data_IF_097456352232
#
_entry.id   IF_097456352232
#
_cell.length_a   1.000
_cell.length_b   1.000
_cell.length_c   1.000
_cell.angle_alpha   90.00
_cell.angle_beta   90.00
_cell.angle_gamma   90.00
#
_symmetry.space_group_name_H-M   'P 1'
#
loop_
_entity.id
_entity.type
_entity.pdbx_description
1 polymer ?
#
# COMPACT_ATOMS: atom_id res chain seq x y z
N UNK A 1 22.45 -36.77 -26.34
CA UNK A 1 22.74 -35.90 -24.78
C UNK A 1 21.17 -35.53 -24.10
N UNK A 2 20.70 -36.66 -23.38
CA UNK A 2 19.62 -35.97 -22.56
C UNK A 2 20.14 -35.30 -21.66
N UNK A 3 19.71 -33.80 -21.04
CA UNK A 3 20.36 -33.28 -19.91
C UNK A 3 19.47 -33.66 -19.10
N UNK A 4 19.49 -34.10 -18.17
CA UNK A 4 18.33 -34.45 -16.83
C UNK A 4 18.88 -33.12 -16.39
N UNK A 5 18.19 -32.32 -16.72
CA UNK A 5 17.95 -30.66 -15.62
C UNK A 5 17.32 -31.42 -14.38
N UNK A 6 18.05 -31.11 -13.31
CA UNK A 6 17.04 -31.80 -12.12
C UNK A 6 15.63 -30.32 -11.82
N UNK A 7 14.37 -31.53 -11.86
CA UNK A 7 13.49 -30.13 -11.82
C UNK A 7 13.41 -29.06 -10.74
N UNK A 8 13.93 -29.86 -9.79
CA UNK A 8 13.94 -29.03 -8.37
C UNK A 8 14.84 -27.65 -9.02
N UNK A 9 15.83 -27.41 -9.75
CA UNK A 9 16.27 -25.72 -9.86
C UNK A 9 15.57 -25.32 -10.48
N UNK A 10 14.57 -25.80 -11.69
CA UNK A 10 14.05 -25.36 -12.83
C UNK A 10 12.97 -24.51 -11.67
N UNK A 11 12.38 -25.21 -10.66
CA UNK A 11 10.82 -24.75 -9.82
C UNK A 11 11.38 -23.94 -8.79
N UNK A 12 12.76 -23.81 -8.43
CA UNK A 12 13.40 -22.36 -7.45
C UNK A 12 13.85 -21.49 -8.46
N UNK A 13 14.25 -21.42 -9.74
CA UNK A 13 14.19 -20.70 -10.65
C UNK A 13 12.59 -19.83 -11.07
N UNK A 14 12.08 -20.07 -11.14
CA UNK A 14 9.84 -20.35 -11.50
C UNK A 14 9.70 -19.21 -10.52
N UNK A 15 10.20 -19.80 -9.02
CA UNK A 15 10.25 -19.29 -7.79
C UNK A 15 10.29 -17.54 -7.43
N UNK A 16 12.05 -17.99 -7.50
CA UNK A 16 12.21 -16.58 -7.82
C UNK A 16 11.85 -15.55 -8.70
N UNK A 17 11.65 -15.98 -9.97
CA UNK A 17 10.74 -15.16 -11.15
C UNK A 17 9.88 -14.35 -10.74
N UNK A 18 8.83 -15.45 -9.90
CA UNK A 18 7.25 -14.64 -9.40
C UNK A 18 7.61 -14.38 -8.63
N UNK A 19 8.25 -14.42 -7.63
CA UNK A 19 8.16 -13.50 -6.29
C UNK A 19 8.77 -12.36 -6.93
N UNK A 20 9.76 -11.85 -7.59
CA UNK A 20 9.95 -10.29 -8.69
C UNK A 20 8.95 -9.95 -9.47
N UNK A 21 8.43 -10.84 -10.18
CA UNK A 21 6.79 -10.53 -10.57
C UNK A 21 5.61 -10.10 -10.26
N UNK A 22 5.88 -10.65 -8.43
CA UNK A 22 4.61 -10.46 -7.88
C UNK A 22 4.81 -8.87 -7.05
N UNK A 23 5.12 -7.74 -7.44
CA UNK A 23 4.92 -6.75 -6.73
C UNK A 23 3.98 -6.66 -5.65
N UNK A 24 4.73 -6.57 -4.16
CA UNK A 24 3.50 -6.93 -3.09
C UNK A 24 2.43 -6.30 -2.92
N UNK A 25 1.73 -6.18 -3.26
CA UNK A 25 0.28 -5.16 -3.78
C UNK A 25 0.42 -3.87 -2.50
N UNK A 26 0.92 -3.12 -3.09
CA UNK A 26 1.22 -1.35 -2.16
C UNK A 26 -0.36 -1.13 -2.63
N UNK A 27 -1.04 -0.82 -2.20
CA UNK A 27 -1.97 -0.30 -2.20
C UNK A 27 -2.32 1.13 -2.72
N UNK A 28 -2.29 1.23 -3.53
CA UNK A 28 -2.62 2.15 -4.51
C UNK A 28 -1.67 3.35 -4.12
N UNK A 29 -0.36 4.22 -4.69
CA UNK A 29 -0.73 4.88 -5.36
C UNK A 29 -1.11 6.27 -4.23
N UNK A 30 -0.47 6.62 -3.14
CA UNK A 30 -0.33 7.38 -1.94
C UNK A 30 1.06 8.12 -2.61
N UNK A 31 0.56 9.21 -3.09
CA UNK A 31 1.87 10.26 -3.50
C UNK A 31 2.48 10.33 -2.39
N UNK A 32 3.76 10.31 -2.11
CA UNK A 32 4.52 10.61 -0.64
C UNK A 32 4.41 11.30 0.46
N UNK A 33 3.71 12.50 0.06
CA UNK A 33 2.95 13.33 0.56
C UNK A 33 1.51 13.04 1.72
N UNK A 34 0.66 12.08 1.17
CA UNK A 34 -0.50 11.42 1.35
C UNK A 34 -0.12 10.20 1.91
N UNK A 35 -0.43 10.01 3.44
CA UNK A 35 -0.72 8.66 4.08
C UNK A 35 -2.13 8.67 4.36
N UNK A 36 -3.18 7.57 3.38
CA UNK A 36 -3.87 6.59 3.95
C UNK A 36 -4.17 5.87 4.84
N UNK A 37 -5.65 5.83 5.58
CA UNK A 37 -5.35 5.06 6.75
C UNK A 37 -6.59 4.14 6.29
N UNK A 38 -6.26 3.00 6.61
CA UNK A 38 -7.55 1.68 6.32
C UNK A 38 -8.84 1.63 7.10
N UNK A 39 -8.91 2.54 8.09
CA UNK A 39 -10.05 2.78 8.95
C UNK A 39 -10.11 3.73 9.50
N UNK A 40 -9.81 4.88 9.12
CA UNK A 40 -9.84 6.53 9.28
C UNK A 40 -11.65 6.66 9.51
N UNK A 41 -11.86 7.86 10.54
CA UNK A 41 -13.19 8.80 11.31
C UNK A 41 -13.28 9.07 9.38
N UNK A 42 -13.88 8.25 8.73
CA UNK A 42 -14.49 8.66 7.81
C UNK A 42 -16.56 8.16 7.53
N UNK A 43 -16.96 8.33 8.85
CA UNK A 43 -18.41 8.02 7.99
C UNK A 43 -19.21 8.87 7.54
N UNK A 44 -18.92 10.27 7.62
CA UNK A 44 -19.30 11.19 7.53
C UNK A 44 -18.64 12.55 7.14
N UNK A 45 -17.33 12.71 7.47
CA UNK A 45 -17.31 14.32 8.37
C UNK A 45 -15.47 14.41 7.90
N UNK A 46 -15.15 15.07 6.48
CA UNK A 46 -13.62 15.37 6.43
C UNK A 46 -13.06 16.23 7.36
N UNK A 47 -13.32 16.89 8.23
CA UNK A 47 -13.33 17.23 9.37
C UNK A 47 -12.42 16.57 10.55
N UNK A 48 -13.69 15.62 10.81
CA UNK A 48 -12.99 14.27 11.74
C UNK A 48 -11.36 13.89 11.17
N UNK A 49 -11.34 13.73 9.84
CA UNK A 49 -10.23 13.28 9.12
C UNK A 49 -9.05 13.92 9.07
N UNK A 50 -9.21 15.87 8.90
CA UNK A 50 -8.32 16.48 9.29
C UNK A 50 -7.87 16.75 10.54
N UNK A 51 -8.97 16.73 12.17
CA UNK A 51 -8.66 16.97 13.14
C UNK A 51 -7.85 15.39 13.64
N UNK A 52 -7.85 14.21 12.85
CA UNK A 52 -7.11 13.14 13.14
C UNK A 52 -5.74 13.53 12.72
N UNK A 53 -5.12 13.84 11.49
CA UNK A 53 -4.24 13.78 11.27
C UNK A 53 -3.51 15.17 11.43
N UNK A 54 -4.05 16.19 11.83
CA UNK A 54 -2.86 17.61 12.67
C UNK A 54 -3.05 17.04 13.91
N UNK A 55 -3.31 16.05 14.49
CA UNK A 55 -2.99 14.99 15.82
C UNK A 55 -1.60 14.23 15.53
N UNK A 56 -1.64 13.58 14.07
CA UNK A 56 -0.92 12.62 13.87
C UNK A 56 0.72 13.37 13.11
N UNK A 57 0.80 14.46 13.54
CA UNK A 57 1.99 15.44 12.85
C UNK A 57 1.83 15.84 10.46
N UNK A 58 0.24 15.79 10.95
CA UNK A 58 0.13 16.16 9.35
C UNK A 58 -0.24 17.60 9.52
N UNK A 59 0.19 18.89 9.62
CA UNK A 59 0.01 19.77 9.35
C UNK A 59 -1.63 20.24 8.28
N UNK A 60 -0.92 19.71 6.94
CA UNK A 60 -2.59 20.45 5.90
C UNK A 60 -3.73 19.40 6.27
N UNK A 61 -3.26 18.65 7.14
CA UNK A 61 -4.40 18.00 7.35
C UNK A 61 -5.18 16.73 6.61
N UNK A 62 -6.28 16.41 6.39
CA UNK A 62 -6.80 15.37 5.36
C UNK A 62 -8.14 14.94 5.24
N UNK A 63 -8.31 14.74 4.26
CA UNK A 63 -9.84 14.04 3.25
C UNK A 63 -9.93 12.90 3.56
N UNK A 64 -11.33 12.41 3.74
CA UNK A 64 -12.13 11.05 3.48
C UNK A 64 -11.91 11.09 2.15
N UNK A 65 -11.46 9.93 1.39
CA UNK A 65 -11.16 9.76 -0.06
C UNK A 65 -12.09 7.89 0.35
N UNK A 66 -13.52 8.02 -0.39
CA UNK A 66 -14.52 6.81 0.21
C UNK A 66 -14.28 6.29 1.67
N UNK A 67 -14.01 5.69 1.74
CA UNK A 67 -13.62 5.12 3.62
C UNK A 67 -12.78 5.23 4.38
N UNK A 68 -11.54 5.84 3.82
CA UNK A 68 -10.06 5.90 4.25
C UNK A 68 -10.10 7.45 4.38
N UNK A 69 -9.22 7.70 5.62
CA UNK A 69 -8.73 8.91 5.81
C UNK A 69 -7.36 9.23 4.94
N UNK A 70 -7.44 10.19 3.90
CA UNK A 70 -5.83 10.49 3.58
C UNK A 70 -5.63 11.48 4.39
N UNK A 71 -4.69 11.56 4.91
CA UNK A 71 -3.40 12.79 5.69
C UNK A 71 -2.52 13.39 4.70
N UNK A 72 -2.44 14.47 4.47
CA UNK A 72 -1.23 15.47 3.88
C UNK A 72 -0.75 15.87 4.37
N UNK A 73 0.83 15.21 4.33
CA UNK A 73 1.88 16.02 4.63
C UNK A 73 2.49 17.07 4.47
#
# INVERSE_FOLDING_TARGET
MAISFNRVHFFIALLCIASILTPGGAIDSASPWIYCIGKGPCPNKDQDCANYCAKSKFPKGGKCIASYCCCNG
#
